data_IF_795633719770
#
_entry.id   IF_795633719770
#
_cell.length_a   1.000
_cell.length_b   1.000
_cell.length_c   1.000
_cell.angle_alpha   90.00
_cell.angle_beta   90.00
_cell.angle_gamma   90.00
#
_symmetry.space_group_name_H-M   'P 1'
#
loop_
_entity.id
_entity.type
_entity.pdbx_description
1 polymer ?
#
# COMPACT_ATOMS: atom_id res chain seq x y z
N UNK A 1 -13.37 -43.65 16.59
CA UNK A 1 -12.51 -43.57 16.23
C UNK A 1 -12.23 -42.71 14.83
N UNK A 2 -11.63 -41.57 14.59
CA UNK A 2 -12.06 -40.29 14.44
C UNK A 2 -12.20 -40.41 12.29
N UNK A 3 -12.87 -39.21 11.77
CA UNK A 3 -13.15 -39.42 10.40
C UNK A 3 -11.82 -38.74 9.86
N UNK A 4 -11.85 -39.20 8.33
CA UNK A 4 -11.23 -39.10 7.25
C UNK A 4 -11.34 -37.80 6.44
N UNK A 5 -11.14 -36.77 6.89
CA UNK A 5 -10.49 -35.55 6.17
C UNK A 5 -10.02 -35.15 5.26
N UNK A 6 -10.77 -35.15 4.11
CA UNK A 6 -9.63 -35.18 2.87
C UNK A 6 -9.80 -33.26 2.81
N UNK A 7 -8.70 -32.98 2.80
CA UNK A 7 -8.55 -31.54 2.61
C UNK A 7 -7.83 -31.75 0.84
N UNK A 8 -8.56 -31.08 0.08
CA UNK A 8 -8.11 -30.83 -1.40
C UNK A 8 -8.62 -29.40 -1.18
N UNK A 9 -7.04 -29.08 -1.11
CA UNK A 9 -6.37 -27.41 -1.67
C UNK A 9 -7.07 -27.04 -3.45
N UNK A 10 -7.80 -26.13 -3.86
CA UNK A 10 -7.68 -25.68 -5.01
C UNK A 10 -6.46 -25.45 -5.68
N UNK A 11 -6.27 -26.42 -7.01
CA UNK A 11 -5.40 -25.74 -7.61
C UNK A 11 -5.22 -24.16 -8.42
N UNK A 12 -4.20 -23.46 -8.59
CA UNK A 12 -4.03 -22.36 -9.40
C UNK A 12 -4.34 -22.52 -10.58
N UNK A 13 -5.46 -21.82 -11.17
CA UNK A 13 -5.74 -21.80 -12.62
C UNK A 13 -4.52 -20.63 -13.52
N UNK A 14 -4.04 -21.65 -14.38
CA UNK A 14 -2.87 -20.81 -14.93
C UNK A 14 -2.95 -19.42 -15.77
N UNK A 15 -1.88 -19.07 -15.81
CA UNK A 15 -1.56 -17.68 -16.33
C UNK A 15 -2.52 -16.63 -17.22
N UNK A 16 -3.33 -15.44 -17.21
CA UNK A 16 -3.18 -14.41 -18.07
C UNK A 16 -1.65 -14.39 -18.70
N UNK A 17 -1.97 -14.26 -19.61
CA UNK A 17 -0.51 -13.34 -20.40
C UNK A 17 -0.31 -11.71 -20.15
N UNK A 18 0.89 -10.98 -19.94
CA UNK A 18 1.06 -10.10 -19.91
C UNK A 18 0.49 -9.14 -20.80
N UNK A 19 -0.28 -8.46 -21.22
CA UNK A 19 -0.60 -7.26 -21.26
C UNK A 19 0.43 -6.71 -21.14
N UNK A 20 1.39 -5.71 -21.74
CA UNK A 20 2.28 -4.17 -21.83
C UNK A 20 1.46 -3.30 -21.09
N UNK A 21 1.44 -2.91 -19.93
CA UNK A 21 0.64 -2.09 -19.28
C UNK A 21 1.23 -1.39 -18.79
N UNK A 22 1.33 -0.07 -19.59
CA UNK A 22 2.04 0.90 -18.62
C UNK A 22 1.35 1.40 -17.71
N UNK A 23 2.42 1.00 -16.31
CA UNK A 23 1.52 1.15 -15.23
C UNK A 23 1.18 2.78 -15.02
N UNK A 24 -0.05 2.27 -14.48
CA UNK A 24 -0.96 3.97 -14.19
C UNK A 24 -0.07 4.58 -13.05
N UNK A 25 0.49 5.72 -13.67
CA UNK A 25 0.94 6.97 -13.46
C UNK A 25 0.06 7.25 -11.71
N UNK A 26 0.18 6.36 -10.57
CA UNK A 26 0.03 7.28 -8.75
C UNK A 26 -0.08 8.02 -8.46
N UNK A 27 -0.95 9.28 -8.76
CA UNK A 27 -1.07 10.69 -8.60
C UNK A 27 -1.33 11.07 -6.86
N UNK A 28 -0.34 11.12 -5.72
CA UNK A 28 -0.86 10.78 -4.71
C UNK A 28 -1.21 12.33 -4.31
N UNK A 29 -2.31 13.00 -3.81
CA UNK A 29 -2.56 14.42 -3.30
C UNK A 29 -1.61 14.64 -2.27
N UNK A 30 -2.18 15.93 -2.08
CA UNK A 30 -1.30 16.44 -0.28
C UNK A 30 -1.99 15.36 0.92
N UNK A 31 -1.22 15.43 1.56
CA UNK A 31 -1.57 14.87 2.82
C UNK A 31 -2.72 15.65 3.73
N UNK A 32 -2.49 17.18 3.63
CA UNK A 32 -4.03 17.47 4.02
C UNK A 32 -5.61 17.33 3.70
N UNK A 33 -5.68 16.87 2.57
CA UNK A 33 -6.58 16.10 2.32
C UNK A 33 -7.50 15.25 2.07
N UNK A 34 -5.99 14.37 3.33
CA UNK A 34 -6.65 12.78 3.21
C UNK A 34 -6.91 12.98 4.91
N UNK A 35 -8.13 11.91 4.86
CA UNK A 35 -7.98 11.43 6.52
C UNK A 35 -6.98 10.55 6.57
N UNK A 36 -6.25 11.31 7.72
CA UNK A 36 -5.12 10.57 8.90
C UNK A 36 -6.09 9.12 9.71
N UNK A 37 -5.36 8.06 9.06
CA UNK A 37 -5.70 6.67 9.86
C UNK A 37 -4.92 6.35 10.98
N UNK A 38 -3.74 6.52 11.19
CA UNK A 38 -2.80 6.70 12.28
C UNK A 38 -1.46 7.34 11.88
N UNK A 39 -0.58 7.40 13.06
CA UNK A 39 0.58 7.38 13.31
C UNK A 39 1.47 6.15 13.68
N UNK A 40 2.64 6.62 13.17
CA UNK A 40 3.98 5.91 14.68
C UNK A 40 4.94 6.26 13.71
N UNK A 41 5.98 5.59 14.46
CA UNK A 41 7.78 6.05 14.71
C UNK A 41 8.44 6.88 13.23
N UNK A 42 8.15 8.52 13.65
CA UNK A 42 8.51 9.23 12.39
C UNK A 42 7.38 9.08 11.04
N UNK A 43 6.26 8.44 11.26
CA UNK A 43 5.25 8.37 9.99
C UNK A 43 4.05 8.10 9.77
N UNK A 44 3.28 8.85 9.61
CA UNK A 44 1.79 8.90 9.19
C UNK A 44 1.24 7.89 7.94
N UNK A 45 -0.18 7.45 8.65
CA UNK A 45 -0.19 6.80 7.67
C UNK A 45 -2.14 7.53 6.91
N UNK A 46 -2.42 7.50 6.04
CA UNK A 46 -3.92 8.36 5.58
C UNK A 46 -4.61 6.89 4.58
N UNK A 47 -5.88 7.74 4.77
CA UNK A 47 -6.76 7.07 3.88
C UNK A 47 -6.59 7.70 2.21
N UNK A 48 -6.42 7.08 0.97
CA UNK A 48 -6.42 8.00 0.38
C UNK A 48 -7.97 6.99 -0.53
N UNK A 49 -8.56 7.99 -0.53
CA UNK A 49 -10.47 7.74 -1.43
C UNK A 49 -9.89 8.03 -2.87
N UNK A 50 -10.22 7.34 -3.55
CA UNK A 50 -10.53 7.69 -5.38
C UNK A 50 -11.37 8.02 -5.79
N UNK A 51 -11.68 8.72 -6.30
CA UNK A 51 -12.40 9.80 -6.98
C UNK A 51 -13.22 8.58 -8.11
N UNK A 52 -14.42 8.40 -7.53
CA UNK A 52 -15.83 7.40 -8.73
C UNK A 52 -15.86 7.89 -10.05
N UNK A 53 -14.43 7.84 -10.94
CA UNK A 53 -14.73 7.58 -12.23
C UNK A 53 -15.43 6.59 -12.95
N UNK A 54 -17.05 6.15 -12.83
CA UNK A 54 -17.86 5.38 -13.16
C UNK A 54 -17.38 4.23 -12.63
N UNK A 55 -16.32 3.73 -11.74
CA UNK A 55 -16.07 2.45 -11.08
C UNK A 55 -15.62 2.65 -9.23
N UNK A 56 -16.49 2.04 -8.57
CA UNK A 56 -16.42 1.80 -7.49
C UNK A 56 -14.38 1.52 -7.13
N UNK A 57 -13.50 2.25 -6.75
CA UNK A 57 -12.56 1.90 -6.76
C UNK A 57 -12.20 1.73 -5.36
N UNK A 58 -11.30 0.76 -4.86
CA UNK A 58 -11.36 0.27 -3.53
C UNK A 58 -10.40 1.36 -3.07
N UNK A 59 -10.52 1.78 -1.65
CA UNK A 59 -9.09 2.60 -1.20
C UNK A 59 -8.10 2.32 -0.73
N UNK A 60 -7.02 3.01 -0.82
CA UNK A 60 -5.55 2.96 -0.53
C UNK A 60 -5.12 3.54 0.75
N UNK A 61 -4.56 3.07 1.59
CA UNK A 61 -3.90 3.19 2.38
C UNK A 61 -2.21 3.82 2.13
N UNK A 62 -1.71 5.00 2.22
CA UNK A 62 -0.87 5.89 1.88
C UNK A 62 0.07 6.26 3.24
N UNK A 63 1.57 5.35 3.24
CA UNK A 63 2.36 5.76 4.55
C UNK A 63 3.32 6.52 4.04
N UNK A 64 3.38 7.43 4.93
CA UNK A 64 4.61 8.57 4.77
C UNK A 64 5.37 9.18 5.63
N UNK A 65 6.37 9.79 5.73
CA UNK A 65 7.00 10.62 6.51
C UNK A 65 6.72 11.55 7.01
N UNK A 66 6.28 11.57 8.45
CA UNK A 66 6.27 12.52 9.28
C UNK A 66 6.50 13.98 9.05
N UNK A 67 5.48 14.71 9.06
CA UNK A 67 6.32 16.11 8.66
C UNK A 67 6.96 17.04 10.20
N UNK A 68 6.40 16.15 11.22
CA UNK A 68 6.73 16.56 12.45
C UNK A 68 8.03 15.49 12.63
N UNK A 69 8.88 14.59 12.31
CA UNK A 69 9.74 13.93 12.36
C UNK A 69 10.82 14.71 12.33
N UNK A 70 12.10 14.99 12.98
CA UNK A 70 13.55 15.04 13.34
C UNK A 70 14.12 14.88 12.18
N UNK A 71 14.67 16.01 11.67
CA UNK A 71 15.77 15.70 10.26
C UNK A 71 16.67 14.80 10.54
N UNK A 72 17.16 14.97 12.23
CA UNK A 72 18.46 13.72 12.08
C UNK A 72 17.91 12.70 11.46
N UNK A 73 16.66 11.92 12.05
CA UNK A 73 15.94 10.47 12.04
C UNK A 73 15.55 10.48 10.71
N UNK A 74 15.03 11.86 9.58
CA UNK A 74 14.55 11.80 8.20
C UNK A 74 14.93 10.51 7.48
N UNK A 75 16.32 10.92 7.52
CA UNK A 75 16.83 10.04 6.45
C UNK A 75 17.35 8.35 6.41
N UNK A 76 16.79 7.89 7.93
CA UNK A 76 16.86 6.71 8.59
C UNK A 76 15.05 6.30 8.09
N UNK A 77 14.09 6.95 8.29
CA UNK A 77 13.04 6.66 7.90
C UNK A 77 12.52 6.55 6.48
N UNK A 78 13.40 7.43 5.65
CA UNK A 78 13.23 6.94 3.95
C UNK A 78 13.87 6.29 3.94
N UNK A 79 15.10 5.65 4.37
CA UNK A 79 15.64 4.44 4.02
C UNK A 79 14.70 3.01 4.37
N UNK A 80 13.75 3.35 5.65
CA UNK A 80 12.70 2.44 5.64
C UNK A 80 11.84 2.11 5.08
N UNK A 81 11.46 3.51 4.84
CA UNK A 81 9.75 3.01 3.97
C UNK A 81 10.29 2.41 2.83
N UNK A 82 11.16 2.94 1.92
CA UNK A 82 12.06 2.34 0.73
C UNK A 82 12.17 0.88 0.74
N UNK A 83 12.71 -0.02 1.71
CA UNK A 83 12.87 -1.31 2.02
C UNK A 83 11.99 -1.64 2.24
N UNK A 84 10.48 -1.25 3.18
CA UNK A 84 9.44 -1.44 3.31
C UNK A 84 8.73 -1.44 1.82
N UNK A 85 8.84 -1.04 1.08
CA UNK A 85 8.49 -0.71 -0.46
C UNK A 85 8.79 -1.77 -1.15
N UNK A 86 10.14 -2.10 -1.29
CA UNK A 86 10.63 -3.44 -1.93
C UNK A 86 10.54 -4.74 -1.49
N UNK A 87 10.19 -4.89 -0.32
CA UNK A 87 9.73 -6.20 0.47
C UNK A 87 8.47 -6.37 0.34
N UNK A 88 7.20 -5.09 0.50
CA UNK A 88 5.85 -4.97 0.02
C UNK A 88 5.28 -5.38 -1.24
N UNK A 89 6.51 -5.14 -2.46
CA UNK A 89 6.19 -5.18 -3.88
C UNK A 89 6.39 -6.28 -4.22
N UNK A 90 7.07 -7.31 -3.84
CA UNK A 90 7.11 -8.63 -3.70
C UNK A 90 6.43 -9.93 -3.63
N UNK A 91 5.41 -9.31 -2.31
CA UNK A 91 4.33 -9.75 -1.46
C UNK A 91 3.32 -9.75 -2.33
N UNK A 92 2.54 -10.92 -2.39
CA UNK A 92 1.64 -11.61 -3.12
C UNK A 92 0.64 -12.65 -2.24
N UNK A 93 -0.19 -12.06 -1.72
CA UNK A 93 -0.94 -12.97 -0.30
C UNK A 93 -2.12 -12.87 -0.02
N UNK A 94 -3.30 -13.56 0.28
CA UNK A 94 -4.53 -12.85 0.35
C UNK A 94 -4.67 -12.23 1.62
N UNK A 95 -3.70 -12.72 2.96
CA UNK A 95 -3.48 -12.31 4.17
C UNK A 95 -2.60 -10.88 4.37
N UNK A 96 -1.73 -10.90 3.39
CA UNK A 96 -1.13 -9.71 3.06
C UNK A 96 -1.27 -8.42 2.68
N UNK A 97 -1.42 -7.16 3.14
CA UNK A 97 -1.37 -5.88 2.30
C UNK A 97 -1.00 -5.85 1.12
N UNK A 98 -1.64 -5.46 0.02
CA UNK A 98 -0.70 -5.61 -1.23
C UNK A 98 -0.15 -4.18 -1.54
N UNK A 99 0.36 -4.55 -2.53
CA UNK A 99 1.78 -3.44 -2.97
C UNK A 99 0.76 -2.36 -3.74
N UNK A 100 1.03 -1.14 -4.32
CA UNK A 100 1.03 -0.33 -5.19
C UNK A 100 1.49 0.62 -6.12
N UNK A 101 2.20 1.33 -5.30
CA UNK A 101 3.11 2.40 -5.60
C UNK A 101 4.48 2.62 -4.75
N UNK A 102 5.27 3.55 -5.22
CA UNK A 102 6.34 3.81 -4.17
C UNK A 102 6.70 5.34 -5.00
N UNK A 103 6.02 5.99 -4.57
CA UNK A 103 6.69 7.79 -5.46
C UNK A 103 6.27 9.04 -4.24
N UNK A 104 7.05 9.84 -5.38
CA UNK A 104 6.75 11.47 -4.24
C UNK A 104 5.32 11.74 -4.99
N UNK A 105 4.53 12.55 -3.27
CA UNK A 105 3.50 12.93 -3.64
C UNK A 105 3.80 14.78 -4.52
N UNK A 106 2.68 15.51 -4.45
CA UNK A 106 2.64 17.11 -4.34
C UNK A 106 3.47 17.30 -4.13
N UNK A 107 4.09 17.16 -2.75
CA UNK A 107 4.50 17.86 -1.91
C UNK A 107 5.74 17.60 -1.52
N UNK A 108 6.38 16.73 -2.25
CA UNK A 108 7.90 16.22 -2.28
C UNK A 108 8.06 14.75 -1.76
N UNK A 109 7.15 14.60 -0.65
CA UNK A 109 7.49 13.32 0.26
C UNK A 109 7.01 12.38 -0.27
N UNK A 110 8.44 11.80 0.18
CA UNK A 110 8.10 10.09 -0.73
C UNK A 110 6.68 9.52 0.19
N UNK A 111 6.26 8.15 -0.49
CA UNK A 111 4.77 7.92 -0.03
C UNK A 111 4.57 6.85 -0.98
N UNK A 112 4.31 5.86 0.05
CA UNK A 112 3.80 3.97 -0.32
C UNK A 112 2.78 3.91 -0.09
N UNK A 113 2.15 4.14 -1.63
CA UNK A 113 0.67 3.39 -1.44
C UNK A 113 0.48 2.12 -1.75
N UNK A 114 -0.76 1.45 -0.68
CA UNK A 114 -0.63 0.05 -0.22
C UNK A 114 -2.21 -0.09 -0.38
N UNK A 115 -2.51 -1.22 -0.37
CA UNK A 115 -4.25 -1.50 -0.09
C UNK A 115 -4.48 -1.40 1.52
N UNK A 116 -6.10 -1.06 1.64
CA UNK A 116 -6.46 -0.78 2.53
C UNK A 116 -7.12 -2.02 3.63
N UNK A 117 -6.68 -2.14 4.72
CA UNK A 117 -7.14 -3.06 5.24
C UNK A 117 -8.29 -3.38 6.10
N UNK A 118 -9.26 -2.17 5.92
CA UNK A 118 -10.73 -2.22 6.67
C UNK A 118 -10.46 -1.40 7.71
N UNK A 119 -11.86 -1.28 8.06
CA UNK A 119 -12.05 -0.79 9.35
C UNK A 119 -12.45 -1.88 10.30
N UNK A 120 -12.21 -1.02 12.11
CA UNK A 120 -12.03 -1.94 12.67
C UNK A 120 -13.59 -2.43 13.40
#
# INVERSE_FOLDING_TARGET
MEGINNFKTPNKSEKRKSVLCSTPCVNIPASPFMQKLGFGTGVSVYLMKRSPRGLSHSPWAVKKISLLCDDHYRTVYQKRLTDEAKILKNLNHPNIIGYRAFTEASDGSLCLAMEYGGEK
#
